data_IF_729616469964
#
_entry.id   IF_729616469964
#
_cell.length_a   1.000
_cell.length_b   1.000
_cell.length_c   1.000
_cell.angle_alpha   90.00
_cell.angle_beta   90.00
_cell.angle_gamma   90.00
#
_symmetry.space_group_name_H-M   'P 1'
#
loop_
_entity.id
_entity.type
_entity.pdbx_description
1 polymer ?
#
# COMPACT_ATOMS: atom_id res chain seq x y z
N UNK A 1 5.40 20.97 34.88
CA UNK A 1 4.13 21.83 34.77
C UNK A 1 3.47 21.94 35.74
N UNK A 2 3.09 22.70 36.64
CA UNK A 2 1.65 22.89 37.52
C UNK A 2 0.49 22.93 36.28
N UNK A 3 -0.04 21.37 36.13
CA UNK A 3 -1.02 21.25 34.82
C UNK A 3 -2.50 21.73 35.98
N UNK A 4 -2.25 22.37 37.46
CA UNK A 4 -3.45 22.92 38.08
C UNK A 4 -3.58 24.54 37.88
N UNK A 5 -2.66 25.16 36.80
CA UNK A 5 -2.36 26.25 36.79
C UNK A 5 -2.79 26.63 35.03
N UNK A 6 -2.70 25.86 34.50
CA UNK A 6 -3.35 25.39 33.06
C UNK A 6 -4.95 25.18 33.10
N UNK A 7 -5.44 24.33 33.96
CA UNK A 7 -6.58 23.95 34.29
C UNK A 7 -7.47 25.63 34.56
N UNK A 8 -6.46 26.51 35.80
CA UNK A 8 -7.62 27.27 36.24
C UNK A 8 -7.38 28.36 35.32
N UNK A 9 -6.35 28.64 34.28
CA UNK A 9 -6.74 29.55 33.25
C UNK A 9 -7.79 29.03 32.38
N UNK A 10 -8.28 28.16 32.37
CA UNK A 10 -8.93 27.53 30.92
C UNK A 10 -7.89 26.74 29.92
N UNK A 11 -6.93 26.89 29.82
CA UNK A 11 -5.61 27.00 28.74
C UNK A 11 -5.63 25.56 28.23
N UNK A 12 -6.31 24.31 29.21
CA UNK A 12 -6.34 23.26 29.15
C UNK A 12 -7.69 23.00 27.93
N UNK A 13 -8.89 23.85 27.89
CA UNK A 13 -9.23 23.42 26.85
C UNK A 13 -9.01 23.80 25.41
N UNK A 14 -8.17 24.85 25.21
CA UNK A 14 -7.58 26.06 24.33
C UNK A 14 -6.88 24.63 23.59
N UNK A 15 -6.00 23.96 24.70
CA UNK A 15 -5.20 23.16 24.38
C UNK A 15 -5.42 21.79 23.35
N UNK A 16 -6.78 21.43 23.92
CA UNK A 16 -7.45 20.41 23.59
C UNK A 16 -8.17 20.75 22.42
N UNK A 17 -9.23 21.97 22.06
CA UNK A 17 -9.27 22.54 20.88
C UNK A 17 -8.25 22.63 19.67
N UNK A 18 -7.49 22.69 19.87
CA UNK A 18 -6.12 22.98 18.68
C UNK A 18 -5.79 21.46 18.69
N UNK A 19 -5.40 20.42 19.23
CA UNK A 19 -5.11 19.30 19.78
C UNK A 19 -5.91 18.05 18.77
N UNK A 20 -7.37 18.63 18.89
CA UNK A 20 -8.72 17.90 17.62
C UNK A 20 -8.28 18.76 16.46
N UNK A 21 -7.59 19.46 15.91
CA UNK A 21 -7.58 20.19 14.60
C UNK A 21 -6.44 19.68 14.04
N UNK A 22 -5.26 19.29 14.99
CA UNK A 22 -4.26 19.27 14.23
C UNK A 22 -4.03 17.74 12.69
N UNK A 23 -3.64 17.87 11.52
CA UNK A 23 -3.62 17.13 10.73
C UNK A 23 -2.92 15.67 10.95
N UNK A 24 -1.85 15.62 11.94
CA UNK A 24 -1.50 14.54 12.19
C UNK A 24 -0.91 14.27 13.61
N UNK A 25 -0.63 12.83 14.18
CA UNK A 25 -0.80 12.78 15.39
C UNK A 25 0.08 13.31 16.43
N UNK A 26 1.70 13.46 15.46
CA UNK A 26 2.76 13.81 15.75
C UNK A 26 2.67 15.53 16.23
N UNK A 27 1.65 16.20 14.88
CA UNK A 27 1.62 17.85 15.82
C UNK A 27 0.27 17.65 16.41
N UNK A 28 -0.42 17.05 17.00
CA UNK A 28 -1.32 16.66 18.14
C UNK A 28 -0.47 16.26 19.76
N UNK A 29 0.99 15.32 19.63
CA UNK A 29 1.58 15.10 20.57
C UNK A 29 2.60 16.65 20.65
N UNK A 30 3.25 17.21 19.90
CA UNK A 30 3.80 18.19 20.05
C UNK A 30 2.56 19.45 21.42
N UNK A 31 1.33 19.91 20.38
CA UNK A 31 0.79 20.65 21.24
C UNK A 31 0.30 20.19 22.57
N UNK A 32 0.37 18.58 23.04
CA UNK A 32 0.45 18.40 23.83
C UNK A 32 1.12 18.76 25.22
N UNK A 33 2.72 18.63 24.18
CA UNK A 33 4.19 18.74 24.99
C UNK A 33 4.30 19.96 24.99
N UNK A 34 3.39 20.88 24.93
CA UNK A 34 4.14 22.71 24.42
C UNK A 34 4.00 22.97 26.12
N UNK A 35 5.09 23.77 26.37
CA UNK A 35 4.95 24.48 27.37
C UNK A 35 5.27 26.02 27.65
N UNK A 36 4.91 26.70 28.60
CA UNK A 36 5.26 27.90 28.39
C UNK A 36 6.26 29.18 28.35
N UNK A 37 6.10 29.64 27.08
CA UNK A 37 7.76 29.85 26.59
C UNK A 37 7.43 31.57 27.43
N UNK A 38 8.40 32.24 28.05
CA UNK A 38 8.77 33.26 28.13
C UNK A 38 10.07 33.75 27.67
N UNK A 39 10.97 33.40 26.58
CA UNK A 39 11.38 34.38 25.58
C UNK A 39 11.09 35.20 24.62
N UNK A 40 11.03 36.73 24.93
CA UNK A 40 10.54 37.54 23.66
C UNK A 40 10.53 37.33 22.29
N UNK A 41 11.96 36.57 22.07
CA UNK A 41 11.87 36.20 20.26
C UNK A 41 11.39 35.10 19.89
N UNK A 42 11.63 34.18 20.77
CA UNK A 42 10.96 33.09 20.26
C UNK A 42 9.38 33.62 20.08
N UNK A 43 8.69 33.85 21.07
CA UNK A 43 7.22 34.29 21.43
C UNK A 43 7.04 35.08 20.13
N UNK A 44 7.96 36.13 19.40
CA UNK A 44 7.89 36.91 18.51
C UNK A 44 7.41 36.18 17.07
N UNK A 45 8.62 35.03 17.46
CA UNK A 45 8.64 34.43 16.19
C UNK A 45 7.38 33.69 15.68
N UNK A 46 7.39 32.75 16.68
CA UNK A 46 6.23 31.84 16.55
C UNK A 46 4.72 32.57 16.31
N UNK A 47 4.87 33.37 16.81
CA UNK A 47 2.97 34.74 16.47
C UNK A 47 3.50 34.89 14.79
N UNK A 48 4.75 35.43 14.31
CA UNK A 48 4.31 35.42 13.18
C UNK A 48 4.40 34.50 12.06
N UNK A 49 5.10 33.26 12.87
CA UNK A 49 4.56 32.41 11.62
C UNK A 49 3.24 31.59 11.28
N UNK A 50 2.52 32.04 12.73
CA UNK A 50 1.47 32.01 12.97
C UNK A 50 0.36 32.34 12.30
N UNK A 51 0.99 33.85 12.36
CA UNK A 51 -0.04 35.37 11.19
C UNK A 51 0.00 34.54 9.99
N UNK A 52 1.15 34.23 9.31
CA UNK A 52 1.37 33.80 8.12
C UNK A 52 0.53 32.51 7.67
N UNK A 53 0.63 31.90 8.58
CA UNK A 53 -0.34 30.68 7.76
C UNK A 53 -1.59 30.99 8.31
N UNK A 54 -2.26 31.54 8.72
CA UNK A 54 -3.60 32.39 9.26
C UNK A 54 -4.03 32.95 8.04
N UNK A 55 -3.23 33.94 7.35
CA UNK A 55 -3.51 34.65 5.96
C UNK A 55 -3.54 33.39 4.87
N UNK A 56 -2.38 32.47 4.53
CA UNK A 56 -2.40 31.54 3.92
C UNK A 56 -4.09 30.40 3.95
N UNK A 57 -4.28 30.43 5.05
CA UNK A 57 -5.88 29.98 5.35
C UNK A 57 -6.80 30.43 4.98
N UNK A 58 -6.67 31.92 4.82
CA UNK A 58 -8.03 32.44 4.75
C UNK A 58 -7.96 32.86 3.40
N UNK A 59 -6.98 33.14 2.26
CA UNK A 59 -6.65 33.50 1.63
C UNK A 59 -6.19 32.91 0.56
N UNK A 60 -5.27 31.99 0.05
CA UNK A 60 -4.61 31.19 -0.52
C UNK A 60 -5.32 29.72 -0.97
N UNK A 61 -6.27 30.22 -1.94
CA UNK A 61 -7.30 28.51 -1.88
C UNK A 61 -5.82 27.61 -2.70
N UNK A 62 -4.71 27.38 -3.63
CA UNK A 62 -3.81 27.05 -3.57
C UNK A 62 -2.85 25.98 -3.01
N UNK A 63 -3.21 26.26 -1.47
CA UNK A 63 -2.10 25.91 -0.49
C UNK A 63 -2.20 24.28 0.02
N UNK A 64 -1.69 23.15 -0.13
CA UNK A 64 -1.93 22.10 0.39
C UNK A 64 -2.69 21.66 1.79
N UNK A 65 -4.22 21.57 1.88
CA UNK A 65 -4.88 20.91 3.10
C UNK A 65 -4.73 19.51 3.25
N UNK A 66 -4.34 18.80 2.16
CA UNK A 66 -4.37 17.90 2.61
C UNK A 66 -3.00 16.67 2.21
N UNK A 67 -2.91 15.27 2.40
CA UNK A 67 -1.95 14.69 2.64
C UNK A 67 -0.62 14.67 3.14
N UNK A 68 -1.06 15.15 4.66
CA UNK A 68 -0.06 14.95 6.23
C UNK A 68 -0.24 13.75 6.17
N UNK A 69 0.88 13.36 6.71
CA UNK A 69 1.33 11.78 7.05
C UNK A 69 1.83 11.70 8.04
N UNK A 70 1.83 11.14 9.02
CA UNK A 70 3.18 10.43 10.08
C UNK A 70 3.60 9.89 9.18
N UNK A 71 5.17 9.78 9.08
CA UNK A 71 5.99 8.85 8.59
C UNK A 71 6.68 7.98 9.79
N UNK A 72 7.06 9.07 10.76
CA UNK A 72 7.36 8.29 12.27
C UNK A 72 7.44 6.86 12.53
N UNK A 73 5.97 6.44 12.38
CA UNK A 73 5.86 5.41 12.88
C UNK A 73 6.53 4.52 11.41
N UNK A 74 6.75 4.36 10.48
CA UNK A 74 6.76 3.47 9.58
C UNK A 74 8.52 3.98 8.89
N UNK A 75 9.09 5.04 9.84
CA UNK A 75 10.25 5.25 8.98
C UNK A 75 11.98 5.15 10.22
N UNK A 76 11.17 5.10 11.72
CA UNK A 76 11.80 4.88 12.95
C UNK A 76 12.33 3.39 12.87
N UNK A 77 11.47 2.62 12.48
CA UNK A 77 11.54 1.28 12.57
C UNK A 77 12.79 0.61 11.54
N UNK A 78 12.48 1.40 10.13
CA UNK A 78 13.67 1.21 9.34
C UNK A 78 15.14 1.05 9.44
N UNK A 79 15.00 2.18 10.41
CA UNK A 79 16.99 2.48 10.96
C UNK A 79 17.33 1.03 11.49
N UNK A 80 16.51 -0.22 12.28
CA UNK A 80 16.64 -1.49 12.47
C UNK A 80 17.15 -2.22 11.08
N UNK A 81 18.53 -2.75 11.01
CA UNK A 81 18.91 -3.52 9.92
C UNK A 81 18.10 -4.48 9.24
N UNK A 82 16.89 -5.25 9.64
CA UNK A 82 16.15 -6.05 9.51
C UNK A 82 14.51 -5.71 9.63
N UNK A 83 14.57 -4.17 9.19
CA UNK A 83 13.11 -4.15 8.60
C UNK A 83 12.61 -3.47 7.66
N UNK A 84 11.87 -3.74 7.06
CA UNK A 84 11.08 -3.41 5.52
C UNK A 84 10.11 -2.18 5.83
N UNK A 85 10.21 -1.66 4.67
CA UNK A 85 8.88 -1.28 4.53
C UNK A 85 7.42 -1.89 3.71
N UNK A 86 6.56 -1.48 4.26
CA UNK A 86 5.39 -2.60 3.25
C UNK A 86 4.96 -1.44 2.33
N UNK A 87 4.03 -2.02 1.24
CA UNK A 87 3.19 -1.16 0.42
C UNK A 87 2.35 -0.05 0.63
N UNK A 88 1.93 -0.43 1.55
CA UNK A 88 0.74 0.79 2.17
C UNK A 88 1.42 1.82 2.95
N UNK A 89 2.60 1.75 3.44
CA UNK A 89 3.70 2.59 4.48
C UNK A 89 4.53 3.36 3.20
N UNK A 90 4.81 2.31 1.71
CA UNK A 90 5.47 3.05 0.79
C UNK A 90 4.63 4.15 0.01
N UNK A 91 3.38 3.96 0.20
CA UNK A 91 2.45 4.88 -0.77
C UNK A 91 2.14 6.08 0.27
N UNK A 92 2.24 6.03 1.54
CA UNK A 92 2.09 7.02 2.33
C UNK A 92 3.11 7.62 2.39
N UNK A 93 4.49 7.13 2.25
CA UNK A 93 5.76 8.20 1.88
C UNK A 93 5.69 8.67 1.14
N UNK A 94 5.00 8.24 -0.35
CA UNK A 94 5.14 8.93 -1.70
C UNK A 94 3.89 10.22 -1.23
N UNK A 95 2.75 9.76 -1.04
CA UNK A 95 1.95 11.03 -0.45
C UNK A 95 2.25 12.04 0.45
N UNK A 96 3.33 11.68 1.09
CA UNK A 96 4.12 12.42 2.22
C UNK A 96 4.67 13.54 1.50
N UNK A 97 5.89 12.97 0.49
CA UNK A 97 6.73 13.50 -0.23
C UNK A 97 6.07 14.96 -1.49
N UNK A 98 4.96 14.28 -1.69
CA UNK A 98 4.43 15.05 -2.87
C UNK A 98 3.76 16.21 -2.16
N UNK A 99 3.04 16.40 -0.89
CA UNK A 99 2.39 17.56 0.09
C UNK A 99 3.50 17.75 -0.07
N UNK A 100 4.72 17.73 0.63
CA UNK A 100 6.03 18.14 0.86
C UNK A 100 6.31 19.29 -0.46
N UNK A 101 6.52 18.70 -1.15
CA UNK A 101 6.63 19.19 -3.17
C UNK A 101 5.71 20.22 -3.37
N UNK A 102 4.60 20.26 -2.99
CA UNK A 102 3.41 21.37 -3.22
C UNK A 102 3.54 22.28 -2.39
N UNK A 103 4.14 22.35 -1.12
CA UNK A 103 3.84 23.17 -0.20
C UNK A 103 5.45 24.05 -0.01
N UNK A 104 6.31 23.58 -0.59
CA UNK A 104 7.73 24.36 -1.58
C UNK A 104 7.29 25.04 -2.66
N UNK A 105 7.21 24.49 -3.49
CA UNK A 105 6.55 25.00 -4.84
C UNK A 105 5.67 25.76 -4.36
N UNK A 106 4.41 26.01 -3.51
CA UNK A 106 3.92 27.36 -3.13
C UNK A 106 4.49 28.16 -2.67
N UNK A 107 5.63 27.69 -1.75
CA UNK A 107 6.05 28.75 -1.23
C UNK A 107 7.33 29.60 -1.46
N UNK A 108 7.69 28.51 -2.76
CA UNK A 108 8.42 29.49 -3.72
C UNK A 108 8.12 30.08 -5.04
N UNK A 109 6.44 30.25 -5.22
CA UNK A 109 5.88 31.08 -5.60
C UNK A 109 5.54 32.04 -5.38
N UNK A 110 5.06 32.37 -4.24
CA UNK A 110 4.89 33.81 -3.23
C UNK A 110 6.22 34.72 -3.88
N UNK A 111 5.13 35.85 -3.95
CA UNK A 111 6.20 36.80 -4.23
C UNK A 111 7.23 37.54 -2.79
N UNK A 112 8.42 37.01 -2.95
CA UNK A 112 9.58 37.34 -1.93
C UNK A 112 8.67 38.86 -0.27
N UNK A 113 9.03 38.63 0.35
CA UNK A 113 8.20 39.50 1.38
C UNK A 113 6.80 39.71 2.05
N UNK A 114 5.88 38.18 0.97
CA UNK A 114 4.66 38.32 1.64
C UNK A 114 4.40 37.02 2.84
N UNK A 115 5.30 36.16 2.43
CA UNK A 115 5.30 35.20 3.90
C UNK A 115 6.31 35.07 3.88
N UNK A 116 7.63 36.25 4.89
CA UNK A 116 9.18 36.11 4.82
C UNK A 116 9.58 35.12 5.63
N UNK A 117 8.40 35.07 6.89
CA UNK A 117 8.79 34.03 7.71
C UNK A 117 8.82 32.51 7.60
N UNK A 118 7.52 32.06 7.05
CA UNK A 118 7.35 30.85 6.19
C UNK A 118 8.72 30.36 5.20
N UNK A 119 8.78 31.73 4.32
CA UNK A 119 9.93 31.23 2.75
C UNK A 119 11.41 31.38 3.85
N UNK A 120 11.61 31.81 5.16
CA UNK A 120 13.00 31.66 5.46
C UNK A 120 12.96 30.12 5.92
N UNK A 121 11.58 29.61 6.70
CA UNK A 121 11.83 28.60 7.59
C UNK A 121 12.06 27.18 6.49
N UNK A 122 11.35 27.01 4.82
CA UNK A 122 11.84 26.60 4.50
C UNK A 122 12.72 26.41 3.67
N UNK A 123 14.14 27.55 3.61
CA UNK A 123 15.30 28.02 3.22
C UNK A 123 15.98 27.05 2.65
N UNK A 124 15.80 26.04 4.11
CA UNK A 124 17.08 24.58 3.63
C UNK A 124 16.26 23.44 3.12
N UNK A 125 14.66 23.77 3.51
CA UNK A 125 14.39 22.49 3.22
C UNK A 125 14.65 22.11 1.46
N UNK A 126 14.73 21.07 1.43
CA UNK A 126 15.56 20.09 0.16
C UNK A 126 14.31 18.84 -0.37
N UNK A 127 14.12 18.70 -1.33
CA UNK A 127 13.48 17.11 -1.39
C UNK A 127 14.35 16.70 -1.92
N UNK A 128 14.20 14.84 -1.14
CA UNK A 128 14.71 13.79 -1.80
C UNK A 128 14.58 13.46 -2.70
N UNK A 129 15.03 13.91 -3.73
CA UNK A 129 14.51 13.46 -5.24
C UNK A 129 14.86 12.33 -5.66
N UNK A 130 15.85 11.18 -5.05
CA UNK A 130 16.51 10.17 -5.34
C UNK A 130 15.39 8.81 -4.93
N UNK A 131 14.61 9.24 -3.59
CA UNK A 131 13.55 8.76 -2.94
C UNK A 131 12.53 9.31 -3.31
N UNK A 132 12.17 9.98 -4.42
CA UNK A 132 11.28 9.95 -5.19
C UNK A 132 11.20 9.06 -6.26
N UNK A 133 11.84 9.11 -6.84
CA UNK A 133 12.50 8.29 -8.24
C UNK A 133 12.22 7.03 -7.78
N UNK A 134 12.74 6.50 -6.96
CA UNK A 134 12.75 5.04 -6.53
C UNK A 134 11.54 4.60 -6.08
N UNK A 135 10.42 5.31 -5.46
CA UNK A 135 9.37 5.32 -5.30
C UNK A 135 8.35 5.33 -6.09
N UNK A 136 8.89 6.16 -7.56
CA UNK A 136 8.12 5.87 -8.34
C UNK A 136 7.93 5.09 -9.70
N UNK A 137 9.47 4.24 -9.41
CA UNK A 137 10.11 3.04 -10.11
C UNK A 137 9.22 1.86 -9.43
N UNK A 138 9.03 1.92 -7.85
CA UNK A 138 8.25 0.68 -7.59
C UNK A 138 6.75 0.91 -7.82
N UNK A 139 5.77 1.72 -7.65
CA UNK A 139 4.66 2.19 -7.56
C UNK A 139 3.97 2.70 -8.59
N UNK A 140 2.91 2.12 -9.28
CA UNK A 140 2.52 2.79 -10.46
C UNK A 140 1.73 4.16 -9.47
N UNK A 141 0.60 4.50 -10.12
CA UNK A 141 -0.64 5.34 -10.09
C UNK A 141 -1.46 5.54 -9.58
N UNK A 142 -2.06 3.81 -9.08
CA UNK A 142 -2.78 3.14 -8.05
C UNK A 142 -2.71 2.76 -6.75
N UNK A 143 -1.06 3.45 -6.64
CA UNK A 143 -0.32 2.98 -5.20
C UNK A 143 -0.07 1.30 -5.48
N UNK A 144 -0.37 0.24 -6.21
CA UNK A 144 0.14 -1.23 -6.86
C UNK A 144 1.60 -1.20 -7.24
N UNK A 145 2.40 -2.07 -6.88
CA UNK A 145 3.79 -2.64 -7.25
C UNK A 145 3.23 -2.66 -8.59
N UNK A 146 4.58 -2.01 -9.74
CA UNK A 146 4.61 -1.83 -11.10
C UNK A 146 4.70 -3.39 -11.54
N UNK A 147 4.73 -4.07 -12.65
CA UNK A 147 5.52 -5.43 -12.94
C UNK A 147 6.84 -5.09 -13.34
N UNK A 148 7.14 -4.10 -13.66
CA UNK A 148 8.31 -2.98 -13.99
C UNK A 148 9.24 -2.69 -12.61
N UNK A 149 8.83 -3.25 -11.68
CA UNK A 149 9.86 -2.75 -10.74
C UNK A 149 11.11 -3.49 -10.25
N UNK A 150 11.39 -4.88 -10.91
CA UNK A 150 12.38 -5.70 -11.28
C UNK A 150 11.97 -6.57 -12.24
N UNK A 151 13.34 -7.17 -13.15
CA UNK A 151 13.56 -8.05 -14.46
C UNK A 151 12.71 -9.13 -13.55
N UNK A 152 13.18 -9.58 -12.72
CA UNK A 152 12.85 -10.82 -12.05
C UNK A 152 10.76 -10.70 -11.64
N UNK A 153 10.52 -9.59 -11.14
CA UNK A 153 9.13 -9.51 -10.49
C UNK A 153 8.86 -10.07 -11.92
N UNK A 154 8.97 -9.11 -13.31
CA UNK A 154 8.50 -9.03 -14.71
C UNK A 154 8.25 -10.45 -14.87
N UNK A 155 9.36 -11.15 -14.96
CA UNK A 155 9.39 -12.28 -15.39
C UNK A 155 8.36 -13.93 -14.66
N UNK A 156 8.65 -12.96 -13.28
CA UNK A 156 7.24 -14.31 -12.68
C UNK A 156 6.31 -14.14 -13.04
N UNK A 157 5.49 -12.38 -13.00
CA UNK A 157 4.49 -12.12 -13.13
C UNK A 157 3.52 -12.46 -14.52
N UNK A 158 4.55 -12.49 -15.57
CA UNK A 158 4.77 -13.22 -16.98
C UNK A 158 4.41 -14.75 -17.14
N UNK A 159 5.53 -15.79 -16.19
CA UNK A 159 5.16 -16.48 -16.17
C UNK A 159 4.10 -17.35 -15.28
N UNK A 160 3.24 -16.22 -14.38
CA UNK A 160 1.97 -16.60 -13.87
C UNK A 160 0.92 -16.66 -14.83
N UNK A 161 0.87 -15.73 -15.80
CA UNK A 161 0.19 -15.52 -16.68
C UNK A 161 0.04 -16.33 -17.63
N UNK A 162 0.88 -16.94 -18.20
CA UNK A 162 1.17 -18.30 -19.26
C UNK A 162 0.78 -19.60 -17.97
N UNK A 163 1.14 -19.35 -17.39
CA UNK A 163 0.52 -20.84 -16.66
C UNK A 163 -0.68 -20.85 -16.33
N UNK A 164 -1.73 -19.95 -15.65
CA UNK A 164 -2.83 -19.82 -15.63
C UNK A 164 -3.76 -19.65 -17.02
N UNK A 165 -2.93 -19.22 -18.12
CA UNK A 165 -3.94 -19.80 -19.51
C UNK A 165 -3.23 -21.14 -19.90
N UNK A 166 -2.43 -21.83 -19.48
CA UNK A 166 -2.30 -23.05 -20.03
C UNK A 166 -3.12 -24.01 -19.13
N UNK A 167 -3.37 -24.10 -17.70
CA UNK A 167 -3.83 -24.52 -17.13
C UNK A 167 -5.37 -24.83 -17.01
N UNK A 168 -6.39 -23.53 -17.72
CA UNK A 168 -7.65 -22.74 -18.27
C UNK A 168 -7.57 -23.89 -19.73
N UNK A 169 -6.25 -23.84 -20.24
CA UNK A 169 -6.62 -24.40 -22.07
C UNK A 169 -6.44 -26.03 -21.37
N UNK A 170 -5.59 -26.60 -20.38
CA UNK A 170 -5.90 -27.95 -20.50
C UNK A 170 -6.75 -28.44 -19.84
N UNK A 171 -7.59 -27.81 -18.82
CA UNK A 171 -8.80 -28.35 -17.95
C UNK A 171 -9.64 -28.47 -19.15
N UNK A 172 -10.23 -27.35 -19.79
CA UNK A 172 -10.91 -27.21 -20.98
C UNK A 172 -10.62 -28.80 -21.59
N UNK A 173 -9.60 -29.00 -22.14
CA UNK A 173 -8.65 -29.92 -23.17
C UNK A 173 -9.33 -31.42 -22.23
N UNK A 174 -9.07 -31.85 -20.91
CA UNK A 174 -9.14 -33.08 -20.20
C UNK A 174 -10.92 -33.16 -20.44
N UNK A 175 -11.92 -31.87 -20.08
CA UNK A 175 -13.32 -31.80 -20.16
C UNK A 175 -14.08 -32.45 -21.61
N UNK A 176 -13.62 -31.87 -22.49
CA UNK A 176 -13.39 -32.27 -24.08
C UNK A 176 -13.18 -33.79 -23.91
N UNK A 177 -12.22 -34.09 -23.74
CA UNK A 177 -11.84 -35.76 -23.59
C UNK A 177 -12.97 -36.53 -22.66
N UNK A 178 -13.18 -36.05 -21.54
CA UNK A 178 -13.93 -36.63 -20.45
C UNK A 178 -15.15 -37.26 -21.15
N UNK A 179 -15.87 -35.34 -22.23
CA UNK A 179 -16.86 -35.71 -23.04
C UNK A 179 -17.00 -36.36 -23.58
N UNK A 180 -16.55 -37.07 -24.85
CA UNK A 180 -15.70 -37.78 -25.90
C UNK A 180 -15.94 -39.30 -25.37
N UNK A 181 -15.26 -39.90 -24.25
CA UNK A 181 -15.33 -41.10 -23.47
C UNK A 181 -16.27 -41.06 -22.70
N UNK A 182 -17.22 -40.63 -22.95
CA UNK A 182 -18.79 -40.49 -22.38
C UNK A 182 -18.64 -40.76 -20.74
N UNK A 183 -17.44 -39.96 -19.95
CA UNK A 183 -17.49 -40.09 -18.66
C UNK A 183 -18.24 -38.66 -18.13
N UNK A 184 -18.22 -37.32 -18.90
CA UNK A 184 -19.04 -36.40 -18.36
C UNK A 184 -20.25 -35.96 -19.63
N UNK A 185 -21.28 -35.16 -19.26
CA UNK A 185 -22.28 -34.78 -20.10
C UNK A 185 -22.10 -34.27 -20.85
N UNK A 186 -22.25 -34.38 -22.32
CA UNK A 186 -21.91 -33.15 -23.09
C UNK A 186 -22.28 -32.01 -23.39
N UNK A 187 -23.69 -31.43 -22.14
CA UNK A 187 -23.45 -30.48 -21.69
C UNK A 187 -22.73 -29.70 -20.30
N UNK A 188 -21.73 -30.31 -20.20
CA UNK A 188 -21.12 -30.19 -18.93
C UNK A 188 -19.81 -29.41 -19.02
N UNK A 189 -19.77 -28.52 -18.15
CA UNK A 189 -18.71 -26.97 -17.66
C UNK A 189 -17.83 -27.38 -16.62
N UNK A 190 -16.85 -27.24 -16.71
CA UNK A 190 -15.70 -26.77 -15.95
C UNK A 190 -16.27 -25.83 -14.48
N UNK A 191 -16.60 -26.39 -13.52
CA UNK A 191 -16.81 -26.10 -12.33
C UNK A 191 -16.05 -25.47 -11.53
N UNK A 192 -15.78 -24.29 -10.46
CA UNK A 192 -15.17 -23.90 -9.58
C UNK A 192 -16.16 -24.13 -8.48
N UNK A 193 -15.29 -25.12 -7.53
CA UNK A 193 -15.80 -25.06 -5.82
C UNK A 193 -14.72 -25.10 -5.16
N UNK A 194 -14.80 -24.17 -4.41
CA UNK A 194 -13.69 -23.57 -2.70
C UNK A 194 -12.46 -23.73 -4.42
N UNK A 195 -12.89 -22.35 -4.95
CA UNK A 195 -11.42 -22.15 -5.16
C UNK A 195 -10.35 -23.32 -5.99
N UNK A 196 -11.11 -24.34 -6.67
CA UNK A 196 -10.79 -25.77 -6.92
C UNK A 196 -11.48 -25.91 -8.54
N UNK A 197 -10.54 -25.90 -9.79
CA UNK A 197 -11.51 -26.02 -11.28
C UNK A 197 -11.34 -27.68 -11.22
N UNK A 198 -13.07 -28.19 -11.32
CA UNK A 198 -13.21 -29.70 -11.20
C UNK A 198 -14.25 -29.85 -12.35
N UNK A 199 -14.07 -31.32 -12.86
CA UNK A 199 -14.87 -31.39 -13.84
C UNK A 199 -15.75 -32.59 -13.18
N UNK A 200 -17.04 -32.46 -13.74
CA UNK A 200 -18.18 -33.33 -12.76
C UNK A 200 -18.02 -34.73 -14.05
N UNK A 201 -18.28 -35.82 -13.72
CA UNK A 201 -17.77 -37.44 -14.24
C UNK A 201 -18.88 -37.84 -13.48
N UNK A 202 -19.52 -38.78 -14.44
CA UNK A 202 -20.59 -39.83 -14.33
C UNK A 202 -20.34 -40.94 -13.04
N UNK A 203 -20.46 -40.75 -11.56
CA UNK A 203 -20.01 -41.43 -10.07
C UNK A 203 -19.62 -42.75 -11.04
N UNK A 204 -20.44 -43.76 -11.32
CA UNK A 204 -19.91 -44.42 -11.89
C UNK A 204 -19.12 -44.94 -13.02
N UNK A 205 -18.28 -44.13 -13.45
CA UNK A 205 -17.35 -43.85 -13.92
C UNK A 205 -16.44 -43.03 -13.09
N UNK A 206 -16.54 -42.89 -12.16
CA UNK A 206 -15.29 -41.88 -11.79
C UNK A 206 -13.54 -42.29 -11.57
N UNK A 207 -13.97 -43.78 -11.61
CA UNK A 207 -12.00 -44.01 -11.33
C UNK A 207 -11.55 -44.24 -12.75
N UNK A 208 -12.41 -44.05 -13.79
CA UNK A 208 -11.50 -43.79 -15.19
C UNK A 208 -10.70 -42.58 -15.46
N UNK A 209 -11.22 -41.41 -14.90
CA UNK A 209 -10.31 -40.26 -14.54
C UNK A 209 -9.45 -39.79 -13.76
N UNK A 210 -7.78 -39.93 -14.07
CA UNK A 210 -7.28 -39.71 -12.92
C UNK A 210 -7.57 -38.71 -12.20
N UNK A 211 -7.60 -38.61 -10.69
CA UNK A 211 -7.69 -37.04 -10.21
C UNK A 211 -8.33 -37.46 -8.88
N UNK A 212 -8.39 -36.73 -8.01
CA UNK A 212 -8.75 -36.30 -6.97
C UNK A 212 -10.69 -36.51 -6.74
N UNK A 213 -11.75 -36.96 -6.04
CA UNK A 213 -13.04 -36.65 -6.16
C UNK A 213 -13.18 -35.95 -4.80
N UNK A 214 -13.53 -34.34 -5.14
CA UNK A 214 -13.29 -33.10 -4.50
C UNK A 214 -14.94 -33.36 -3.43
N UNK A 215 -15.84 -33.56 -4.25
CA UNK A 215 -17.42 -33.45 -4.17
C UNK A 215 -18.36 -34.50 -4.83
N UNK A 216 -19.41 -34.54 -3.95
CA UNK A 216 -20.51 -35.63 -4.77
C UNK A 216 -21.93 -34.74 -5.18
N UNK A 217 -22.40 -34.38 -6.06
CA UNK A 217 -24.03 -34.45 -6.97
C UNK A 217 -24.97 -34.87 -5.10
N UNK A 218 -25.67 -34.31 -4.72
CA UNK A 218 -26.31 -34.35 -3.33
C UNK A 218 -27.72 -35.53 -4.21
N UNK A 219 -27.52 -35.91 -5.37
CA UNK A 219 -28.31 -37.21 -6.33
C UNK A 219 -27.42 -38.41 -6.09
N UNK A 220 -25.58 -38.25 -5.56
CA UNK A 220 -25.05 -39.04 -5.73
C UNK A 220 -24.63 -39.73 -7.24
N UNK A 221 -25.15 -39.19 -8.43
CA UNK A 221 -25.07 -39.07 -9.71
C UNK A 221 -23.99 -38.98 -10.52
N UNK A 222 -23.28 -38.06 -10.10
CA UNK A 222 -22.19 -37.24 -10.59
C UNK A 222 -21.28 -36.77 -9.42
N UNK A 223 -20.07 -37.18 -9.98
CA UNK A 223 -18.89 -36.58 -8.90
C UNK A 223 -17.96 -35.67 -9.41
N UNK A 224 -17.38 -35.24 -8.62
CA UNK A 224 -16.89 -33.89 -9.17
C UNK A 224 -15.11 -33.80 -8.66
N UNK A 225 -14.43 -34.31 -9.83
CA UNK A 225 -13.32 -34.56 -9.73
C UNK A 225 -12.00 -33.52 -10.14
N UNK A 226 -10.62 -33.40 -9.34
CA UNK A 226 -9.76 -32.80 -9.81
C UNK A 226 -9.09 -33.21 -10.62
N UNK A 227 -8.53 -33.00 -12.05
CA UNK A 227 -7.44 -34.45 -13.05
C UNK A 227 -6.28 -33.70 -12.15
N UNK A 228 -5.65 -34.78 -11.83
CA UNK A 228 -4.40 -35.22 -11.50
C UNK A 228 -3.64 -33.94 -12.22
N UNK A 229 -3.38 -33.86 -13.34
CA UNK A 229 -2.38 -33.04 -14.13
C UNK A 229 -2.73 -31.72 -13.89
N UNK A 230 -4.34 -30.98 -13.48
CA UNK A 230 -4.39 -29.64 -13.09
C UNK A 230 -3.98 -29.78 -11.79
N UNK A 231 -3.66 -30.54 -10.77
CA UNK A 231 -3.54 -30.35 -9.61
C UNK A 231 -1.69 -30.57 -9.63
N UNK A 232 -0.70 -30.90 -10.23
CA UNK A 232 0.43 -30.46 -10.59
C UNK A 232 0.42 -29.25 -11.28
N UNK A 233 0.02 -29.08 -12.23
CA UNK A 233 0.05 -27.39 -12.73
C UNK A 233 -0.21 -26.46 -11.56
N UNK A 234 -1.14 -26.29 -10.96
CA UNK A 234 -1.89 -25.83 -9.87
C UNK A 234 -0.55 -25.51 -8.67
N UNK A 235 0.65 -26.66 -8.51
CA UNK A 235 1.45 -26.63 -7.90
C UNK A 235 2.75 -25.70 -7.94
N UNK A 236 2.98 -25.90 -9.53
CA UNK A 236 3.73 -24.80 -9.88
C UNK A 236 3.38 -23.37 -9.89
N UNK A 237 1.92 -23.10 -10.30
CA UNK A 237 1.41 -21.77 -9.84
C UNK A 237 1.87 -21.36 -8.50
N UNK A 238 1.42 -21.94 -7.70
CA UNK A 238 1.72 -21.78 -6.16
C UNK A 238 2.86 -21.88 -5.85
N UNK A 239 4.14 -22.63 -6.69
CA UNK A 239 5.38 -21.69 -6.53
C UNK A 239 5.94 -20.50 -6.84
N UNK A 240 5.12 -20.26 -8.41
CA UNK A 240 5.42 -19.03 -9.00
C UNK A 240 5.00 -17.74 -7.95
N UNK A 241 3.88 -18.10 -7.65
CA UNK A 241 3.37 -16.85 -6.30
C UNK A 241 3.91 -16.74 -5.09
N UNK A 242 4.41 -18.25 -4.42
CA UNK A 242 5.44 -17.48 -3.66
C UNK A 242 6.70 -17.25 -3.60
N UNK A 243 7.20 -16.97 -5.21
CA UNK A 243 8.33 -16.56 -5.99
C UNK A 243 7.80 -15.28 -6.11
N UNK A 244 7.07 -14.94 -6.42
CA UNK A 244 6.16 -13.43 -6.56
C UNK A 244 6.57 -12.79 -5.13
N UNK A 245 5.93 -13.24 -4.31
CA UNK A 245 5.94 -12.43 -3.06
C UNK A 245 7.29 -12.61 -2.18
N UNK A 246 7.99 -13.59 -2.61
CA UNK A 246 9.51 -13.36 -2.00
C UNK A 246 10.21 -11.95 -2.84
N UNK A 247 9.72 -11.78 -4.00
CA UNK A 247 10.64 -10.72 -4.90
C UNK A 247 10.31 -9.78 -4.45
N UNK A 248 8.80 -9.72 -4.25
CA UNK A 248 8.15 -7.96 -3.99
C UNK A 248 9.04 -7.54 -2.35
N UNK A 249 9.06 -8.94 -1.33
CA UNK A 249 9.67 -8.57 0.05
C UNK A 249 10.95 -8.40 -0.02
N UNK A 250 11.77 -8.95 -1.21
CA UNK A 250 13.12 -8.15 -1.61
C UNK A 250 13.30 -6.48 -2.19
N UNK A 251 12.20 -6.31 -3.05
CA UNK A 251 12.38 -4.95 -3.47
C UNK A 251 11.90 -4.30 -2.89
N UNK A 252 11.06 -4.49 -1.21
CA UNK A 252 10.84 -3.49 -0.46
C UNK A 252 12.30 -3.11 0.76
N UNK A 253 12.85 -4.41 0.52
CA UNK A 253 13.50 -4.34 1.51
C UNK A 253 14.89 -3.72 1.76
N UNK A 254 15.12 -3.93 0.16
CA UNK A 254 16.25 -3.14 -0.91
C UNK A 254 16.21 -1.86 -0.87
N UNK A 255 14.84 -1.07 -1.07
CA UNK A 255 14.05 0.09 -0.87
C UNK A 255 14.43 0.66 0.53
N UNK A 256 13.91 -0.28 1.60
CA UNK A 256 14.00 0.31 3.06
C UNK A 256 16.15 0.37 3.53
N UNK A 257 16.68 -0.37 3.03
CA UNK A 257 18.00 -0.59 2.49
C UNK A 257 19.12 1.07 2.26
N UNK A 258 18.62 1.24 0.88
CA UNK A 258 18.43 2.36 0.69
C UNK A 258 17.90 3.78 1.41
N UNK A 259 17.04 3.21 1.94
CA UNK A 259 16.56 4.64 2.76
C UNK A 259 17.15 4.99 4.35
N UNK A 260 18.14 3.66 4.97
CA UNK A 260 18.68 3.65 6.14
C UNK A 260 19.88 4.56 5.80
N UNK A 261 20.31 5.37 7.26
CA UNK A 261 21.39 6.04 7.44
C UNK A 261 22.74 5.23 7.65
#
# INVERSE_FOLDING_TARGET
>A
MDLRLETKLGFDRVREAVMRRCATEYASERVQAEEFCTDASQIRQRQLLCDEMRLILMFEDNFPSAGYIDAIPFLEPIGNRHASIDLLSLGKLRTLLETLRKVMNFLRGVKEGVYPNLQHMFSGAAMPMEVVRRIDGILDRTGEMKDTASDQLYSIRRSIRDKEINVSKRMNGILRQAQAAGLADPDASVSIREGKMLIPVLSAKKRQLPGFVFDESATGKTSYIQPAEIIELENELSQLRFAESREVARILSEFADFLRP
#
